data_IF_354944393161
#
_entry.id   IF_354944393161
#
_cell.length_a   1.000
_cell.length_b   1.000
_cell.length_c   1.000
_cell.angle_alpha   90.00
_cell.angle_beta   90.00
_cell.angle_gamma   90.00
#
_symmetry.space_group_name_H-M   'P 1'
#
loop_
_entity.id
_entity.type
_entity.pdbx_description
1 polymer ?
#
# COMPACT_ATOMS: atom_id res chain seq x y z
N UNK A 1 4.24 8.56 4.97
CA UNK A 1 3.54 7.99 4.35
C UNK A 1 3.69 7.78 3.10
N UNK A 2 3.05 6.38 2.64
CA UNK A 2 3.41 5.73 1.02
C UNK A 2 2.22 5.45 0.61
N UNK A 3 2.07 6.02 -1.19
CA UNK A 3 0.66 5.85 -2.16
C UNK A 3 1.37 5.56 -2.87
N UNK A 4 0.65 4.45 -3.86
CA UNK A 4 0.48 4.24 -5.20
C UNK A 4 -0.85 4.27 -6.28
N UNK A 5 -0.52 4.06 -7.25
CA UNK A 5 -1.73 3.95 -8.23
C UNK A 5 -1.19 2.74 -9.51
N UNK A 6 -2.27 1.80 -10.04
CA UNK A 6 -1.74 1.22 -11.16
C UNK A 6 -2.74 1.27 -11.82
N UNK A 7 -2.53 1.51 -13.34
CA UNK A 7 -3.02 1.60 -14.77
C UNK A 7 -3.30 0.29 -15.07
N UNK A 8 -3.56 -0.45 -15.12
CA UNK A 8 -3.61 -2.25 -15.06
C UNK A 8 -3.74 -2.14 -16.95
N UNK A 9 -4.25 -1.73 -17.55
CA UNK A 9 -3.90 -1.86 -19.23
C UNK A 9 -2.60 -1.38 -19.79
N UNK A 10 -2.42 -0.20 -19.69
CA UNK A 10 -1.20 0.61 -20.12
C UNK A 10 -0.01 -0.31 -18.84
N UNK A 11 -0.06 -0.91 -18.06
CA UNK A 11 1.03 -1.13 -17.05
C UNK A 11 1.67 -0.04 -16.64
N UNK A 12 1.49 0.67 -16.25
CA UNK A 12 1.70 2.57 -15.71
C UNK A 12 1.45 2.13 -14.09
N UNK A 13 2.80 2.64 -13.35
CA UNK A 13 2.59 1.91 -11.84
C UNK A 13 3.07 3.62 -11.36
N UNK A 14 3.24 4.10 -10.13
CA UNK A 14 3.75 5.34 -9.86
C UNK A 14 3.78 5.64 -8.30
N UNK A 15 4.21 5.82 -7.46
CA UNK A 15 4.79 5.55 -6.15
C UNK A 15 5.66 6.57 -5.49
N UNK A 16 4.69 7.07 -4.28
CA UNK A 16 5.33 8.14 -3.82
C UNK A 16 5.92 7.31 -1.94
N UNK A 17 7.52 7.61 -1.48
CA UNK A 17 7.47 7.39 -0.22
C UNK A 17 7.85 8.41 0.51
N UNK A 18 7.26 8.31 2.12
CA UNK A 18 8.39 8.96 3.06
C UNK A 18 7.53 10.33 2.97
N UNK A 19 6.45 10.55 2.14
CA UNK A 19 5.54 11.80 2.19
C UNK A 19 5.44 12.22 4.06
N UNK A 20 5.21 13.80 4.27
CA UNK A 20 4.84 14.16 5.23
C UNK A 20 3.98 15.22 5.40
N UNK A 21 3.95 16.14 4.62
CA UNK A 21 3.13 17.34 4.63
C UNK A 21 1.89 17.05 3.63
N UNK A 22 1.94 16.22 2.67
CA UNK A 22 0.82 16.05 1.53
C UNK A 22 -0.64 15.29 1.99
N UNK A 23 -1.77 16.29 2.09
CA UNK A 23 -2.77 15.93 2.73
C UNK A 23 -3.13 14.24 1.98
N UNK A 24 -3.15 14.04 0.62
CA UNK A 24 -3.87 13.06 -0.04
C UNK A 24 -2.74 12.76 -0.87
N UNK A 25 -2.29 11.67 -0.40
CA UNK A 25 -0.73 11.13 -0.83
C UNK A 25 -1.26 10.43 -2.36
N UNK A 26 -2.09 9.99 -2.40
CA UNK A 26 -2.21 9.29 -3.39
C UNK A 26 -2.72 9.91 -4.84
N UNK A 27 -3.25 11.52 -4.37
CA UNK A 27 -3.10 12.48 -5.65
C UNK A 27 -2.16 12.90 -6.04
N UNK A 28 -1.01 12.59 -5.19
CA UNK A 28 0.21 13.26 -5.76
C UNK A 28 0.54 12.04 -6.85
N UNK A 29 0.27 10.71 -6.46
CA UNK A 29 1.15 9.60 -7.33
C UNK A 29 0.41 9.44 -8.72
N UNK A 30 -0.95 9.66 -9.04
CA UNK A 30 -1.12 10.84 -10.66
C UNK A 30 -0.29 11.64 -11.36
N UNK A 31 -0.03 12.68 -10.07
CA UNK A 31 1.46 13.87 -10.79
C UNK A 31 2.40 13.05 -11.49
N UNK A 32 3.33 12.50 -10.51
CA UNK A 32 4.25 11.78 -10.96
C UNK A 32 3.63 11.25 -11.94
N UNK A 33 3.10 9.99 -12.29
CA UNK A 33 2.31 9.48 -13.77
C UNK A 33 2.44 10.07 -15.11
N UNK A 34 2.28 11.42 -14.54
CA UNK A 34 1.70 12.38 -15.48
C UNK A 34 3.07 13.56 -16.40
N UNK A 35 3.39 13.93 -14.68
CA UNK A 35 4.39 15.19 -15.02
C UNK A 35 5.26 15.05 -14.62
N UNK A 36 5.98 13.58 -14.46
CA UNK A 36 7.37 12.94 -14.39
C UNK A 36 8.34 11.79 -15.72
N UNK A 37 8.91 11.57 -15.56
CA UNK A 37 9.94 10.56 -16.48
C UNK A 37 10.12 9.06 -15.37
N UNK A 38 9.53 9.47 -14.02
CA UNK A 38 10.00 8.47 -12.77
C UNK A 38 8.73 8.06 -12.40
N UNK A 39 8.62 7.09 -11.90
CA UNK A 39 8.12 6.02 -11.26
C UNK A 39 7.79 5.84 -9.80
N UNK A 40 8.90 6.06 -8.85
CA UNK A 40 9.61 6.03 -7.84
C UNK A 40 9.62 7.66 -7.37
N UNK A 41 8.97 7.84 -6.64
CA UNK A 41 9.65 9.49 -5.59
C UNK A 41 9.91 9.12 -4.30
N UNK A 42 10.91 8.94 -3.55
CA UNK A 42 11.08 9.10 -1.91
C UNK A 42 11.33 9.79 -1.55
N UNK A 43 11.41 10.60 -0.39
CA UNK A 43 11.57 11.21 1.27
C UNK A 43 11.29 12.70 0.48
N UNK A 44 12.85 13.42 0.73
CA UNK A 44 13.11 14.70 0.03
C UNK A 44 12.67 14.70 -1.39
N UNK A 45 13.22 14.01 -2.21
CA UNK A 45 12.67 14.36 -3.27
C UNK A 45 11.17 14.08 -3.92
N UNK A 46 10.02 12.73 -2.96
CA UNK A 46 9.07 13.43 -3.24
C UNK A 46 8.44 15.03 -2.95
N UNK A 47 8.71 15.48 -1.58
CA UNK A 47 8.24 16.51 -1.03
C UNK A 47 8.53 17.23 -1.51
N UNK A 48 9.93 17.49 -2.82
CA UNK A 48 10.35 18.96 -3.57
C UNK A 48 9.55 18.52 -4.50
N UNK A 49 9.14 17.22 -5.20
CA UNK A 49 8.39 17.16 -6.30
C UNK A 49 7.31 18.04 -5.96
N UNK A 50 6.16 17.69 -4.97
CA UNK A 50 5.14 17.73 -4.49
C UNK A 50 5.09 19.10 -4.50
N UNK A 51 6.05 20.07 -4.13
CA UNK A 51 5.61 21.83 -4.22
C UNK A 51 6.07 22.01 -5.20
N UNK A 52 6.21 21.84 -6.54
CA UNK A 52 6.01 22.00 -7.58
C UNK A 52 4.45 22.01 -8.31
N UNK A 53 3.58 20.64 -7.81
CA UNK A 53 2.49 20.27 -8.07
C UNK A 53 1.00 20.73 -7.86
N UNK A 54 1.33 21.82 -6.94
CA UNK A 54 0.32 22.43 -6.41
C UNK A 54 -0.78 21.97 -5.75
N UNK A 55 -0.57 20.68 -5.12
CA UNK A 55 -1.35 19.89 -4.11
C UNK A 55 -1.50 20.41 -2.72
N UNK A 56 -3.06 20.00 -2.18
CA UNK A 56 -2.70 20.99 -0.88
C UNK A 56 -1.91 20.06 0.07
N UNK A 57 -1.08 21.00 0.63
CA UNK A 57 0.07 20.60 2.10
C UNK A 57 -1.02 21.20 3.06
N UNK A 58 -0.54 20.25 4.31
CA UNK A 58 -1.14 20.56 5.92
C UNK A 58 0.11 20.12 6.49
N UNK A 59 0.39 21.25 7.83
CA UNK A 59 1.53 20.88 8.83
C UNK A 59 1.31 19.45 9.59
N UNK A 60 1.91 18.78 10.08
CA UNK A 60 1.96 17.35 10.57
C UNK A 60 1.05 17.31 11.39
N UNK A 61 0.47 18.47 13.13
CA UNK A 61 -0.57 18.07 13.36
C UNK A 61 -2.26 17.53 12.78
N UNK A 62 -2.34 17.95 11.50
CA UNK A 62 -3.47 17.62 10.22
C UNK A 62 -3.77 15.57 10.69
N UNK A 63 -2.44 14.91 10.36
CA UNK A 63 -2.11 13.99 10.61
C UNK A 63 -2.04 12.96 12.34
N UNK A 64 -2.12 13.88 13.12
CA UNK A 64 -1.59 13.57 14.16
C UNK A 64 -2.97 13.55 15.40
N UNK A 65 -3.46 12.22 15.35
CA UNK A 65 -4.86 12.48 16.89
C UNK A 65 -4.70 11.55 17.90
N UNK A 66 -5.32 12.24 18.39
CA UNK A 66 -5.06 11.42 20.36
C UNK A 66 -4.96 10.00 20.22
N UNK A 67 -6.06 9.38 19.24
CA UNK A 67 -5.95 8.03 19.40
C UNK A 67 -4.66 7.54 18.68
N UNK A 68 -3.77 7.86 17.66
CA UNK A 68 -2.39 7.66 17.45
C UNK A 68 -1.53 7.36 17.99
N UNK A 69 -1.56 9.24 19.18
CA UNK A 69 -0.54 9.03 20.17
C UNK A 69 -1.03 7.82 21.11
N UNK A 70 -2.06 7.63 21.65
CA UNK A 70 -2.17 6.65 22.46
C UNK A 70 -1.35 5.31 21.57
N UNK A 71 -2.04 4.98 20.56
CA UNK A 71 -1.29 3.64 20.39
C UNK A 71 0.67 3.45 20.02
N UNK A 72 0.62 4.66 19.73
CA UNK A 72 2.32 4.77 19.77
C UNK A 72 2.88 4.65 21.30
N UNK A 73 1.84 5.72 22.04
CA UNK A 73 2.68 5.56 23.53
C UNK A 73 3.23 3.99 24.04
N UNK A 74 1.47 2.76 23.80
CA UNK A 74 1.58 1.32 23.92
C UNK A 74 2.08 0.96 23.23
N UNK A 75 2.67 0.80 21.93
CA UNK A 75 3.72 0.19 20.76
C UNK A 75 5.23 0.55 21.25
N UNK A 76 5.65 2.07 22.07
CA UNK A 76 6.86 2.12 22.61
C UNK A 76 6.95 1.53 23.79
N UNK A 77 5.97 1.10 24.77
CA UNK A 77 6.24 0.39 26.39
C UNK A 77 6.19 -0.81 25.97
N UNK A 78 5.53 -1.73 24.73
CA UNK A 78 6.24 -2.56 24.43
C UNK A 78 7.50 -3.22 23.80
N UNK A 79 8.00 -2.34 23.27
CA UNK A 79 9.06 -2.26 22.69
C UNK A 79 8.27 -2.96 21.33
N UNK A 80 7.80 -2.60 20.13
CA UNK A 80 6.67 -3.86 19.33
C UNK A 80 6.88 -2.38 18.39
N UNK A 81 6.30 -3.05 16.99
CA UNK A 81 5.64 -2.39 16.39
C UNK A 81 4.18 -2.75 16.39
N UNK A 82 3.25 -1.96 16.27
CA UNK A 82 1.58 -2.61 16.28
C UNK A 82 1.01 -2.18 14.93
N UNK A 83 0.22 -3.18 14.36
CA UNK A 83 -0.61 -2.98 13.05
C UNK A 83 -1.93 -2.66 14.00
N UNK A 84 -2.33 -1.96 12.74
CA UNK A 84 -3.87 -0.91 13.35
C UNK A 84 -4.44 -1.72 12.57
N UNK A 85 -5.14 -3.01 13.28
CA UNK A 85 -6.45 -3.76 12.69
C UNK A 85 -7.35 -3.72 12.87
N UNK A 86 -7.56 -2.16 13.09
CA UNK A 86 -9.13 -1.46 12.72
C UNK A 86 -10.08 -1.61 11.70
N UNK A 87 -11.13 -2.31 11.69
CA UNK A 87 -11.87 -2.09 10.27
C UNK A 87 -12.08 -0.82 10.37
N UNK A 88 -11.74 -0.39 8.75
CA UNK A 88 -12.02 1.60 8.80
C UNK A 88 -13.68 1.11 8.97
N UNK A 89 -13.82 2.63 9.83
CA UNK A 89 -15.31 3.20 9.45
C UNK A 89 -15.54 3.98 7.89
N UNK A 90 -16.74 3.33 7.98
CA UNK A 90 -17.36 3.79 6.27
C UNK A 90 -16.78 5.36 6.08
N UNK A 91 -16.12 5.49 4.98
CA UNK A 91 -15.68 6.40 4.29
C UNK A 91 -13.70 5.96 4.48
N UNK A 92 -13.24 5.88 5.50
CA UNK A 92 -12.21 5.30 5.61
C UNK A 92 -11.40 4.64 4.74
N UNK A 93 -11.48 4.56 3.73
CA UNK A 93 -10.68 3.27 2.66
C UNK A 93 -8.76 3.92 2.58
N UNK A 94 -8.00 2.70 2.76
CA UNK A 94 -6.74 2.93 2.64
C UNK A 94 -6.23 2.21 0.99
N UNK A 95 -6.97 1.39 0.52
CA UNK A 95 -6.66 0.54 -0.52
C UNK A 95 -8.10 0.77 -1.17
N UNK A 96 -8.26 0.29 -2.95
CA UNK A 96 -9.06 0.32 -3.95
C UNK A 96 -8.42 -0.19 -4.68
N UNK A 97 -9.79 -1.22 -5.72
CA UNK A 97 -9.83 -1.62 -6.91
C UNK A 97 -10.86 -1.39 -7.17
N UNK A 98 -10.78 -0.69 -8.78
CA UNK A 98 -11.87 -0.45 -9.65
C UNK A 98 -11.81 -0.68 -11.08
N UNK A 99 -13.07 -1.76 -11.61
CA UNK A 99 -13.06 -2.08 -13.06
C UNK A 99 -14.27 -0.62 -13.76
N UNK A 100 -13.48 -0.52 -14.92
CA UNK A 100 -14.71 0.17 -15.87
C UNK A 100 -15.59 -0.67 -16.50
N UNK A 101 -16.42 -0.24 -17.21
CA UNK A 101 -17.45 -0.51 -18.10
C UNK A 101 -16.39 -1.24 -19.54
N UNK A 102 -15.21 -1.12 -19.67
CA UNK A 102 -14.76 -1.73 -20.18
C UNK A 102 -13.71 -2.99 -19.88
N UNK A 103 -13.90 -3.23 -19.01
CA UNK A 103 -13.29 -4.05 -18.27
C UNK A 103 -11.92 -4.27 -17.78
N UNK A 104 -11.55 -2.55 -17.93
CA UNK A 104 -10.09 -2.51 -17.39
C UNK A 104 -9.93 -2.38 -15.77
N UNK A 105 -8.67 -2.63 -15.38
CA UNK A 105 -8.75 -2.90 -13.87
C UNK A 105 -7.56 -1.84 -13.72
N UNK A 106 -7.88 -0.65 -12.38
CA UNK A 106 -6.85 0.33 -11.95
C UNK A 106 -7.04 -0.31 -10.18
N UNK A 107 -5.41 0.47 -9.62
CA UNK A 107 -5.47 0.01 -8.31
C UNK A 107 -5.10 0.84 -7.72
N UNK A 108 -5.56 1.64 -5.94
CA UNK A 108 -4.51 2.01 -5.67
C UNK A 108 -4.65 2.24 -3.98
N UNK A 109 -3.55 2.68 -3.42
CA UNK A 109 -2.98 2.19 -1.95
C UNK A 109 -2.49 3.54 -1.35
N UNK A 110 -3.06 3.54 0.18
CA UNK A 110 -2.14 4.77 0.84
C UNK A 110 -2.51 4.32 2.19
N UNK A 111 -0.77 4.66 2.77
CA UNK A 111 -0.81 3.94 4.34
C UNK A 111 0.06 4.61 4.92
N UNK A 112 -0.29 5.25 6.35
CA UNK A 112 0.97 5.47 6.95
C UNK A 112 1.70 4.75 7.70
N UNK A 113 2.20 3.39 7.31
CA UNK A 113 2.24 2.27 7.76
C UNK A 113 2.18 1.81 9.19
N UNK A 114 3.20 1.18 10.02
CA UNK A 114 2.92 0.84 11.26
C UNK A 114 3.25 1.68 12.34
N UNK A 115 2.58 1.57 13.44
CA UNK A 115 3.03 2.22 14.53
C UNK A 115 4.02 2.01 15.28
N UNK A 116 5.47 2.98 15.53
CA UNK A 116 6.59 2.79 16.16
C UNK A 116 7.43 2.23 14.99
N UNK A 117 6.96 2.47 13.65
CA UNK A 117 8.11 2.18 12.82
C UNK A 117 9.41 2.69 12.48
N UNK A 118 10.45 2.08 12.67
CA UNK A 118 11.62 2.94 12.20
C UNK A 118 10.97 3.86 11.18
N UNK A 119 12.17 5.08 11.26
CA UNK A 119 12.10 6.10 10.28
C UNK A 119 12.32 5.59 9.20
N UNK A 120 11.99 5.78 7.95
CA UNK A 120 12.47 4.79 6.30
C UNK A 120 12.05 3.81 6.26
N UNK A 121 11.39 2.79 7.34
CA UNK A 121 10.71 1.68 7.01
C UNK A 121 9.22 1.99 6.11
N UNK A 122 9.16 0.94 5.09
CA UNK A 122 8.38 0.87 3.83
C UNK A 122 7.83 -0.71 3.93
N UNK A 123 6.72 -0.47 3.99
CA UNK A 123 5.37 -1.44 3.94
C UNK A 123 5.37 -2.07 2.69
N UNK A 124 4.93 -3.03 2.99
CA UNK A 124 3.84 -3.85 1.61
C UNK A 124 3.09 -3.06 0.85
N UNK A 125 2.22 -1.93 1.11
CA UNK A 125 1.41 -1.56 0.78
C UNK A 125 1.61 -0.82 -1.07
N UNK A 126 3.25 0.32 -0.50
CA UNK A 126 3.44 0.79 -1.72
C UNK A 126 4.55 -0.23 -2.60
N UNK A 127 4.36 -1.61 -2.37
CA UNK A 127 5.10 -2.52 -3.12
C UNK A 127 4.32 -3.10 -4.47
N UNK A 128 5.00 -2.93 -5.57
CA UNK A 128 4.10 -2.98 -6.70
C UNK A 128 4.50 -4.72 -6.93
N UNK A 129 3.56 -5.41 -6.62
CA UNK A 129 3.23 -7.14 -7.09
C UNK A 129 3.30 -7.49 -5.16
N UNK A 130 3.60 -7.12 -4.34
CA UNK A 130 3.67 -7.65 -3.43
C UNK A 130 1.82 -6.82 -2.37
N UNK A 131 2.23 -5.74 -2.08
CA UNK A 131 0.88 -5.04 -1.53
C UNK A 131 -0.13 -4.37 -2.52
N UNK A 132 -0.10 -4.49 -3.99
CA UNK A 132 -0.95 -4.18 -4.71
C UNK A 132 -0.34 -4.43 -6.34
N UNK A 133 -1.44 -4.79 -7.21
CA UNK A 133 -1.22 -5.03 -8.29
C UNK A 133 -2.42 -4.91 -9.41
N UNK A 134 -2.23 -4.40 -10.39
CA UNK A 134 -3.46 -4.21 -11.78
C UNK A 134 -3.07 -4.53 -12.96
N UNK A 135 -3.47 -5.72 -13.30
CA UNK A 135 -3.71 -6.09 -15.20
C UNK A 135 -5.12 -6.01 -15.52
N UNK A 136 -4.78 -6.47 -16.98
CA UNK A 136 -6.12 -6.80 -17.83
C UNK A 136 -6.84 -7.84 -17.44
N UNK A 137 -6.56 -8.99 -16.38
CA UNK A 137 -7.61 -10.12 -15.60
C UNK A 137 -8.09 -9.36 -14.21
N UNK A 138 -6.84 -8.69 -13.48
CA UNK A 138 -7.50 -8.20 -12.11
C UNK A 138 -6.81 -7.24 -12.03
N UNK A 139 -7.58 -6.56 -10.87
CA UNK A 139 -7.00 -6.03 -10.02
C UNK A 139 -6.57 -6.47 -8.63
N UNK A 140 -5.73 -6.68 -7.72
CA UNK A 140 -5.47 -6.70 -6.23
C UNK A 140 -5.06 -5.61 -5.20
N UNK A 141 -5.36 -5.48 -4.07
CA UNK A 141 -4.44 -4.94 -3.20
C UNK A 141 -5.00 -5.75 -1.73
N UNK A 142 -3.97 -5.42 -1.02
CA UNK A 142 -4.08 -6.52 0.38
C UNK A 142 -3.59 -5.79 1.53
N UNK A 143 -3.94 -6.43 2.69
CA UNK A 143 -3.71 -5.45 3.97
C UNK A 143 -3.30 -6.78 4.87
N UNK A 144 -2.24 -6.64 5.25
CA UNK A 144 -1.78 -7.98 6.37
C UNK A 144 -0.65 -7.57 6.78
N UNK A 145 0.12 -8.43 7.61
CA UNK A 145 1.88 -8.34 8.01
C UNK A 145 2.66 -8.42 6.90
N UNK A 146 2.72 -7.11 6.50
CA UNK A 146 3.60 -6.52 5.24
C UNK A 146 4.80 -7.69 5.23
N UNK A 147 5.48 -7.97 6.06
CA UNK A 147 6.51 -9.35 5.18
C UNK A 147 6.25 -10.36 5.33
N UNK A 148 5.23 -10.92 5.51
CA UNK A 148 5.10 -11.87 4.83
C UNK A 148 3.89 -11.74 3.44
N UNK A 149 3.48 -10.58 3.25
CA UNK A 149 3.06 -10.61 1.88
C UNK A 149 4.18 -10.01 0.93
N UNK A 150 5.56 -9.12 1.30
CA UNK A 150 6.57 -9.37 0.73
C UNK A 150 7.26 -10.33 0.12
N UNK A 151 7.84 -11.50 1.45
CA UNK A 151 8.36 -12.27 0.97
C UNK A 151 7.03 -13.54 -0.12
N UNK A 152 5.99 -13.62 0.39
CA UNK A 152 5.26 -14.45 -1.19
C UNK A 152 5.43 -13.46 -2.45
N UNK A 153 5.42 -12.25 -2.50
CA UNK A 153 5.02 -11.44 -3.60
C UNK A 153 3.64 -12.21 -3.79
N UNK A 154 2.67 -11.53 -2.76
CA UNK A 154 1.22 -12.42 -2.59
C UNK A 154 0.37 -11.86 -3.74
N UNK A 155 0.39 -10.28 -4.31
CA UNK A 155 -0.34 -9.56 -4.70
C UNK A 155 -0.40 -10.12 -6.61
N UNK A 156 1.09 -10.40 -6.69
CA UNK A 156 1.21 -10.60 -8.02
C UNK A 156 1.07 -12.32 -8.28
N UNK A 157 0.98 -13.32 -7.25
CA UNK A 157 0.61 -14.46 -7.41
C UNK A 157 -0.56 -14.79 -8.04
N UNK A 158 -1.31 -13.77 -6.75
CA UNK A 158 -2.76 -13.60 -7.48
C UNK A 158 -3.38 -13.80 -8.92
N UNK A 159 -2.44 -12.48 -9.65
CA UNK A 159 -2.18 -12.16 -10.89
C UNK A 159 -1.91 -13.44 -12.19
N UNK A 160 -0.71 -13.93 -11.29
CA UNK A 160 -0.08 -14.82 -12.01
C UNK A 160 -0.44 -16.54 -12.40
N UNK A 161 -1.49 -16.75 -11.26
CA UNK A 161 -1.76 -18.15 -10.80
C UNK A 161 -3.44 -17.70 -11.95
N UNK A 162 -4.09 -16.72 -11.84
CA UNK A 162 -4.84 -16.98 -13.29
C UNK A 162 -4.34 -16.10 -14.49
N UNK A 163 -3.45 -15.70 -15.05
CA UNK A 163 -2.88 -15.53 -16.02
C UNK A 163 -2.57 -16.91 -16.81
N UNK A 164 -1.43 -17.63 -15.58
CA UNK A 164 -0.93 -18.81 -16.24
C UNK A 164 -1.00 -20.12 -16.15
N UNK A 165 -2.17 -20.04 -15.23
CA UNK A 165 -3.01 -21.63 -15.11
C UNK A 165 -4.55 -21.35 -15.10
N UNK A 166 -5.15 -20.19 -15.97
CA UNK A 166 -6.18 -19.91 -15.87
C UNK A 166 -7.20 -20.26 -14.63
N UNK A 167 -6.62 -20.14 -13.68
CA UNK A 167 -7.52 -20.05 -12.37
C UNK A 167 -8.63 -19.31 -11.56
N UNK A 168 -9.48 -19.40 -11.39
CA UNK A 168 -10.55 -18.44 -11.13
C UNK A 168 -10.33 -17.62 -9.86
N UNK A 169 -10.70 -15.98 -9.32
CA UNK A 169 -10.36 -15.79 -8.33
C UNK A 169 -10.36 -16.15 -7.27
N UNK A 170 -11.42 -16.82 -6.88
CA UNK A 170 -11.79 -17.57 -5.91
C UNK A 170 -11.07 -18.85 -5.63
N UNK A 171 -10.44 -19.77 -6.57
CA UNK A 171 -9.73 -20.67 -6.79
C UNK A 171 -8.35 -19.97 -5.80
N UNK A 172 -7.88 -19.08 -6.51
CA UNK A 172 -6.64 -18.43 -6.29
C UNK A 172 -6.50 -18.01 -5.21
N UNK A 173 -7.30 -16.41 -4.71
CA UNK A 173 -7.88 -16.77 -3.57
C UNK A 173 -7.87 -17.55 -2.44
N UNK A 174 -8.24 -18.38 -2.42
CA UNK A 174 -8.47 -19.73 -0.90
C UNK A 174 -6.85 -20.53 -1.32
N UNK A 175 -6.39 -20.65 -2.49
CA UNK A 175 -4.67 -21.11 -2.47
C UNK A 175 -4.36 -20.30 -1.71
N UNK A 176 -3.94 -18.79 -2.01
CA UNK A 176 -3.30 -17.83 -1.48
C UNK A 176 -3.34 -17.85 0.14
N UNK A 177 -4.35 -17.54 0.53
CA UNK A 177 -4.58 -17.72 1.86
C UNK A 177 -4.11 -18.48 2.65
N UNK A 178 -4.44 -19.90 2.34
CA UNK A 178 -4.03 -21.76 2.87
C UNK A 178 -2.86 -21.57 2.69
N UNK A 179 -1.74 -21.10 1.82
CA UNK A 179 -0.45 -21.54 1.66
C UNK A 179 0.66 -20.68 1.43
N UNK A 180 0.10 -19.20 2.02
CA UNK A 180 1.06 -18.00 1.87
C UNK A 180 1.16 -17.54 2.82
N UNK A 181 -0.42 -17.10 3.24
CA UNK A 181 -0.07 -16.32 4.43
C UNK A 181 -0.49 -17.87 5.38
N UNK A 182 0.59 -18.07 5.92
CA UNK A 182 0.79 -19.29 7.42
C UNK A 182 -0.82 -18.83 8.22
N UNK A 183 -0.55 -19.95 9.25
CA UNK A 183 -1.46 -19.53 10.06
C UNK A 183 -1.15 -18.17 11.43
N UNK A 184 -0.66 -17.20 11.06
CA UNK A 184 -0.05 -15.67 11.80
C UNK A 184 1.12 -16.01 12.13
N UNK A 185 2.19 -16.44 12.11
CA UNK A 185 3.20 -16.88 12.39
C UNK A 185 4.95 -15.63 11.96
N UNK A 186 4.91 -14.71 12.19
CA UNK A 186 6.13 -14.09 12.09
C UNK A 186 7.28 -14.84 12.39
N UNK A 187 8.31 -14.64 11.62
CA UNK A 187 9.49 -15.42 11.74
C UNK A 187 10.61 -14.40 12.74
N UNK A 188 10.62 -13.41 13.34
CA UNK A 188 11.12 -12.10 14.04
C UNK A 188 10.97 -12.72 15.74
N UNK A 189 9.42 -13.05 15.84
CA UNK A 189 9.50 -13.11 17.27
C UNK A 189 10.28 -14.04 18.20
N UNK A 190 11.32 -15.08 17.68
CA UNK A 190 12.40 -15.52 18.41
C UNK A 190 13.88 -15.17 17.72
N UNK A 191 14.65 -14.39 17.88
CA UNK A 191 16.11 -14.40 17.93
C UNK A 191 16.42 -13.61 19.40
#
# INVERSE_FOLDING_TARGET
>A
MEANIIDGPKRRCDVVFGLSTVKNPVSLTHLVMDKSPHFYLAFSSAEEFTKKQGVELVDNEYFITKKNVGMLKLAKEVNSILFDYRIPTTGTWRQSVAVDKEGSYAAATSTSGLMNKMTGMIDDSPLIGSGIYACELCGVSCTEEGEAVIRSTLVREVAAMMEYKGLSLNEVVDFVIKNRLGEGRSTRANE
#
